data_IF_935504524651
#
_entry.id   IF_935504524651
#
_cell.length_a   1.000
_cell.length_b   1.000
_cell.length_c   1.000
_cell.angle_alpha   90.00
_cell.angle_beta   90.00
_cell.angle_gamma   90.00
#
_symmetry.space_group_name_H-M   'P 1'
#
loop_
_entity.id
_entity.type
_entity.pdbx_description
1 polymer ?
#
# COMPACT_ATOMS: atom_id res chain seq x y z
N UNK A 1 -65.11 -14.13 -31.23
CA UNK A 1 -64.34 -13.15 -31.64
C UNK A 1 -63.68 -12.67 -30.67
N UNK A 2 -62.25 -12.51 -30.40
CA UNK A 2 -61.86 -12.26 -29.11
C UNK A 2 -61.07 -13.52 -27.62
N UNK A 3 -60.12 -13.72 -28.39
CA UNK A 3 -58.77 -14.45 -27.23
C UNK A 3 -58.47 -13.32 -26.33
N UNK A 4 -59.26 -13.75 -25.06
CA UNK A 4 -58.25 -12.63 -23.81
C UNK A 4 -56.85 -13.76 -23.33
N UNK A 5 -55.61 -13.02 -23.65
CA UNK A 5 -54.37 -13.86 -23.65
C UNK A 5 -54.19 -13.08 -22.19
N UNK A 6 -53.72 -14.15 -21.41
CA UNK A 6 -53.49 -13.82 -20.06
C UNK A 6 -51.71 -13.54 -19.78
N UNK A 7 -51.66 -12.62 -19.17
CA UNK A 7 -50.13 -11.77 -19.13
C UNK A 7 -50.12 -12.41 -17.38
N UNK A 8 -49.26 -13.22 -17.60
CA UNK A 8 -49.13 -13.10 -15.75
C UNK A 8 -47.38 -12.72 -15.95
N UNK A 9 -47.71 -11.41 -14.99
CA UNK A 9 -45.89 -10.62 -14.77
C UNK A 9 -45.75 -11.88 -13.37
N UNK A 10 -45.14 -12.53 -13.33
CA UNK A 10 -44.50 -13.11 -12.26
C UNK A 10 -43.13 -12.19 -11.35
N UNK A 11 -43.10 -11.43 -11.05
CA UNK A 11 -42.17 -10.31 -10.67
C UNK A 11 -41.57 -11.81 -9.23
N UNK A 12 -40.98 -12.64 -9.85
CA UNK A 12 -40.19 -13.28 -8.69
C UNK A 12 -39.09 -11.56 -7.68
N UNK A 13 -39.86 -11.53 -6.32
CA UNK A 13 -39.23 -10.90 -5.49
C UNK A 13 -37.91 -11.49 -4.72
N UNK A 14 -37.10 -11.63 -5.36
CA UNK A 14 -35.60 -12.07 -5.16
C UNK A 14 -35.38 -11.59 -3.23
N UNK A 15 -36.29 -11.92 -2.65
CA UNK A 15 -36.19 -11.45 -0.85
C UNK A 15 -34.56 -12.71 -0.76
N UNK A 16 -33.44 -12.03 -1.29
CA UNK A 16 -31.82 -12.83 -0.76
C UNK A 16 -31.87 -11.86 0.80
N UNK A 17 -31.92 -11.85 1.95
CA UNK A 17 -31.86 -11.29 3.48
C UNK A 17 -30.69 -10.86 2.90
N UNK A 18 -30.68 -9.10 3.10
CA UNK A 18 -29.19 -8.54 2.85
C UNK A 18 -29.57 -8.62 4.70
N UNK A 19 -28.73 -9.44 4.98
CA UNK A 19 -28.01 -9.22 6.42
C UNK A 19 -26.97 -8.18 6.32
N UNK A 20 -27.54 -7.34 7.02
CA UNK A 20 -26.88 -6.04 7.07
C UNK A 20 -25.66 -6.57 8.23
N UNK A 21 -24.35 -7.15 7.61
CA UNK A 21 -23.12 -7.18 8.48
C UNK A 21 -23.14 -5.58 9.72
N UNK A 22 -22.48 -5.51 10.76
CA UNK A 22 -22.78 -4.85 11.90
C UNK A 22 -22.06 -3.93 11.15
N UNK A 23 -22.76 -2.25 10.90
CA UNK A 23 -21.56 -1.57 10.29
C UNK A 23 -19.94 -0.98 11.16
N UNK A 24 -19.16 -2.10 11.36
CA UNK A 24 -17.75 -2.09 11.60
C UNK A 24 -17.35 -1.97 10.57
N UNK A 25 -16.59 -1.30 9.77
CA UNK A 25 -15.78 -1.25 8.67
C UNK A 25 -14.93 -2.48 8.75
N UNK A 26 -14.76 -2.94 7.36
CA UNK A 26 -13.96 -4.30 7.47
C UNK A 26 -13.22 -4.27 5.99
N UNK A 27 -11.54 -4.50 6.51
CA UNK A 27 -10.43 -4.32 5.64
C UNK A 27 -10.94 -5.17 4.17
N UNK A 28 -11.25 -4.17 2.96
CA UNK A 28 -11.18 -4.89 1.58
C UNK A 28 -10.31 -4.68 0.49
N UNK A 29 -9.16 -4.82 0.29
CA UNK A 29 -7.88 -5.03 -0.21
C UNK A 29 -8.40 -4.03 -1.70
N UNK A 30 -7.64 -3.23 -2.66
CA UNK A 30 -7.77 -2.88 -3.51
C UNK A 30 -6.24 -3.76 -4.48
N UNK A 31 -6.67 -4.95 -5.02
CA UNK A 31 -5.77 -5.79 -5.62
C UNK A 31 -5.34 -4.98 -7.22
N UNK A 32 -4.22 -4.63 -7.00
CA UNK A 32 -3.63 -4.03 -8.05
C UNK A 32 -2.83 -5.12 -9.31
N UNK A 33 -2.90 -6.49 -8.93
CA UNK A 33 -2.45 -7.77 -9.91
C UNK A 33 -1.24 -8.11 -9.46
N UNK A 34 -0.98 -9.17 -10.22
CA UNK A 34 0.24 -9.78 -10.25
C UNK A 34 1.38 -9.63 -11.40
N UNK A 35 2.28 -9.16 -10.65
CA UNK A 35 3.54 -8.72 -12.06
C UNK A 35 4.23 -9.76 -11.91
N UNK A 36 5.46 -10.04 -13.31
CA UNK A 36 6.03 -11.33 -13.17
C UNK A 36 7.66 -10.11 -13.32
N UNK A 37 7.55 -9.03 -12.72
CA UNK A 37 9.36 -8.25 -12.85
C UNK A 37 9.22 -7.50 -14.27
N UNK A 38 8.32 -7.59 -15.26
CA UNK A 38 8.76 -6.97 -16.80
C UNK A 38 8.31 -5.75 -16.59
N UNK A 39 9.61 -4.69 -16.91
CA UNK A 39 9.66 -3.28 -17.02
C UNK A 39 8.86 -2.69 -17.48
N UNK A 40 7.92 -1.56 -17.17
CA UNK A 40 6.53 -0.98 -17.83
C UNK A 40 5.25 -1.41 -17.85
N UNK A 41 5.42 -2.54 -16.88
CA UNK A 41 4.00 -2.97 -16.91
C UNK A 41 3.42 -2.60 -15.21
N UNK A 42 2.40 -2.00 -15.14
CA UNK A 42 1.21 -0.86 -14.42
C UNK A 42 -0.15 -1.00 -14.21
N UNK A 43 -0.55 -1.15 -13.03
CA UNK A 43 -1.54 -1.06 -12.77
C UNK A 43 -1.89 0.63 -11.63
N UNK A 44 -3.34 0.88 -11.83
CA UNK A 44 -3.94 1.73 -11.07
C UNK A 44 -5.12 1.33 -10.44
N UNK A 45 -5.26 1.76 -9.47
CA UNK A 45 -6.77 1.64 -8.49
C UNK A 45 -7.16 2.58 -7.66
N UNK A 46 -8.06 3.26 -7.53
CA UNK A 46 -8.56 4.31 -6.84
C UNK A 46 -9.85 3.88 -5.50
N UNK A 47 -9.16 4.75 -4.48
CA UNK A 47 -9.95 4.25 -3.41
C UNK A 47 -10.43 5.89 -2.53
N UNK A 48 -11.13 5.61 -1.15
CA UNK A 48 -11.28 6.75 -0.32
C UNK A 48 -10.54 5.99 0.89
N UNK A 49 -10.35 7.12 1.17
CA UNK A 49 -9.98 7.27 2.97
C UNK A 49 -11.02 8.28 4.18
N UNK A 50 -11.02 7.67 4.98
CA UNK A 50 -11.75 8.76 6.04
C UNK A 50 -10.59 9.27 7.35
N UNK A 51 -11.20 10.88 6.97
CA UNK A 51 -9.96 12.26 7.27
C UNK A 51 -8.46 11.66 6.85
N UNK A 52 -7.78 12.96 6.53
CA UNK A 52 -6.43 12.75 6.15
C UNK A 52 -5.38 13.01 7.37
N UNK A 53 -5.58 12.02 8.19
CA UNK A 53 -3.83 11.37 8.97
C UNK A 53 -3.89 9.89 9.54
N UNK A 54 -5.13 9.06 8.74
CA UNK A 54 -5.00 7.72 9.23
C UNK A 54 -3.89 6.89 8.82
N UNK A 55 -2.89 7.58 7.75
CA UNK A 55 -1.43 6.50 8.15
C UNK A 55 -0.58 7.19 9.01
N UNK A 56 -0.46 8.39 9.23
CA UNK A 56 0.39 9.17 10.20
C UNK A 56 0.30 8.91 11.86
N UNK A 57 -1.23 8.03 12.17
CA UNK A 57 -1.60 7.80 13.42
C UNK A 57 -0.97 6.70 13.45
N UNK A 58 -0.42 5.69 12.43
CA UNK A 58 -0.24 4.84 12.84
C UNK A 58 1.48 4.64 13.07
N UNK A 59 1.94 5.79 13.05
CA UNK A 59 3.27 5.96 13.51
C UNK A 59 3.46 6.32 15.41
N UNK A 60 2.39 6.94 16.19
CA UNK A 60 2.95 7.18 17.27
C UNK A 60 2.80 5.73 17.93
N UNK A 61 2.97 5.96 19.71
CA UNK A 61 2.62 4.77 20.68
C UNK A 61 1.45 4.64 20.91
N UNK A 62 0.56 4.75 20.80
CA UNK A 62 -0.85 3.93 20.54
C UNK A 62 -1.74 3.87 18.91
N UNK A 63 -0.68 3.61 18.21
CA UNK A 63 -0.83 3.09 16.72
C UNK A 63 -2.36 3.29 16.34
N UNK A 64 -2.41 2.87 14.87
CA UNK A 64 -3.82 3.40 14.34
C UNK A 64 -4.33 2.82 13.67
N UNK A 65 -5.81 3.63 13.26
CA UNK A 65 -7.28 2.87 13.26
C UNK A 65 -7.13 2.35 11.61
N UNK A 66 -7.42 0.76 11.75
CA UNK A 66 -7.43 0.37 10.21
C UNK A 66 -8.55 0.64 9.23
N UNK A 67 -9.24 1.63 9.71
CA UNK A 67 -10.53 1.94 8.85
C UNK A 67 -10.32 3.35 8.50
N UNK A 68 -9.24 3.75 8.86
CA UNK A 68 -8.70 5.06 8.21
C UNK A 68 -7.38 5.00 7.19
N UNK A 69 -7.21 3.74 7.07
CA UNK A 69 -6.11 3.62 5.88
C UNK A 69 -6.96 2.53 5.04
N UNK A 70 -6.09 2.56 3.78
CA UNK A 70 -7.10 1.56 2.43
C UNK A 70 -5.70 0.48 2.24
N UNK A 71 -5.79 -0.38 1.99
CA UNK A 71 -4.43 -1.63 1.79
C UNK A 71 -4.58 -1.97 0.04
N UNK A 72 -3.53 -1.54 -0.63
CA UNK A 72 -3.40 -1.67 -1.94
C UNK A 72 -2.15 -3.02 -1.96
N UNK A 73 -3.12 -3.96 -2.61
CA UNK A 73 -1.76 -5.38 -2.69
C UNK A 73 -1.97 -5.75 -4.17
N UNK A 74 -0.33 -6.17 -3.95
CA UNK A 74 0.15 -7.02 -5.58
C UNK A 74 1.05 -8.31 -5.11
N UNK A 75 1.34 -9.21 -6.15
CA UNK A 75 2.03 -10.25 -5.88
C UNK A 75 2.84 -9.79 -7.08
N UNK A 76 4.53 -10.40 -6.54
CA UNK A 76 5.38 -10.59 -7.19
C UNK A 76 5.97 -11.86 -7.81
N UNK A 77 6.36 -12.59 -8.86
CA UNK A 77 6.05 -13.72 -9.61
C UNK A 77 7.77 -14.11 -9.19
N UNK A 78 8.31 -12.97 -9.61
CA UNK A 78 9.74 -12.23 -9.74
C UNK A 78 10.49 -11.44 -8.75
N UNK A 79 11.45 -11.01 -8.43
CA UNK A 79 12.13 -10.06 -7.72
C UNK A 79 11.85 -9.09 -8.84
N UNK A 80 11.92 -7.84 -8.49
CA UNK A 80 11.78 -6.72 -9.46
C UNK A 80 12.11 -5.47 -8.64
N UNK A 81 12.72 -4.42 -9.34
CA UNK A 81 12.12 -2.56 -9.10
C UNK A 81 10.37 -2.58 -9.03
N UNK A 82 10.38 -2.41 -8.04
CA UNK A 82 9.06 -1.31 -8.25
C UNK A 82 8.36 -0.05 -7.61
N UNK A 83 8.04 0.37 -8.16
CA UNK A 83 7.71 2.34 -7.81
C UNK A 83 6.44 2.13 -7.60
N UNK A 84 6.13 2.42 -6.37
CA UNK A 84 4.50 3.10 -5.79
C UNK A 84 4.45 4.50 -5.61
N UNK A 85 3.13 4.90 -5.97
CA UNK A 85 2.84 6.21 -6.16
C UNK A 85 1.40 6.33 -5.58
N UNK A 86 1.07 7.58 -4.50
CA UNK A 86 -0.19 7.49 -4.12
C UNK A 86 -0.62 9.06 -4.55
N UNK A 87 -1.26 9.45 -4.78
CA UNK A 87 -1.93 11.03 -5.20
C UNK A 87 -3.48 11.13 -5.42
N UNK A 88 -3.38 12.00 -4.35
CA UNK A 88 -5.22 12.25 -3.94
C UNK A 88 -6.20 12.18 -5.64
N UNK A 89 -7.31 12.08 -5.28
CA UNK A 89 -8.15 11.76 -6.33
C UNK A 89 -9.82 12.40 -5.96
N UNK A 90 -10.35 12.35 -7.14
CA UNK A 90 -11.87 12.23 -6.53
C UNK A 90 -12.39 11.22 -6.66
N UNK A 91 -12.76 10.08 -5.81
CA UNK A 91 -13.02 8.66 -5.86
C UNK A 91 -14.12 8.11 -4.80
N UNK A 92 -15.20 7.49 -4.80
CA UNK A 92 -16.06 6.92 -3.99
C UNK A 92 -16.47 7.44 -2.91
N UNK A 93 -16.93 8.72 -3.36
CA UNK A 93 -17.31 10.23 -2.35
C UNK A 93 -16.18 11.04 -1.85
N UNK A 94 -14.92 10.11 -2.21
CA UNK A 94 -13.83 11.05 -1.08
C UNK A 94 -13.33 12.21 -2.73
N UNK A 95 -13.23 13.51 -2.09
CA UNK A 95 -12.44 14.58 -2.66
C UNK A 95 -11.05 14.38 -2.62
N UNK A 96 -11.04 15.35 -3.34
CA UNK A 96 -9.12 16.17 -3.35
C UNK A 96 -8.99 16.73 -1.89
N UNK A 97 -7.68 16.80 -1.54
CA UNK A 97 -6.84 17.32 -0.57
C UNK A 97 -6.27 16.43 0.42
N UNK A 98 -6.17 14.97 -0.35
CA UNK A 98 -5.26 14.46 0.15
C UNK A 98 -3.82 14.52 0.78
N UNK A 99 -3.51 14.50 2.04
CA UNK A 99 -1.53 14.53 1.75
C UNK A 99 -1.38 12.99 2.16
N UNK A 100 -1.20 12.53 1.11
CA UNK A 100 -0.89 10.87 1.28
C UNK A 100 0.39 10.32 2.00
N UNK A 101 -0.06 9.44 2.68
CA UNK A 101 1.41 8.71 3.49
C UNK A 101 1.23 7.59 3.02
N UNK A 102 2.28 6.06 3.07
CA UNK A 102 1.96 4.81 2.58
C UNK A 102 3.16 4.35 3.34
N UNK A 103 2.67 2.96 3.80
CA UNK A 103 3.98 1.95 4.61
C UNK A 103 3.66 1.08 3.85
N UNK A 104 4.78 -0.07 3.25
CA UNK A 104 4.61 -1.10 2.44
C UNK A 104 5.13 -2.23 3.00
N UNK A 105 4.54 -3.37 3.40
CA UNK A 105 5.45 -4.52 4.19
C UNK A 105 4.80 -5.42 3.18
N UNK A 106 5.38 -6.99 3.53
CA UNK A 106 5.38 -8.18 3.09
C UNK A 106 4.06 -8.59 3.80
N UNK A 107 3.21 -9.49 3.10
CA UNK A 107 1.81 -10.03 3.83
C UNK A 107 0.53 -9.66 2.55
N UNK A 108 -0.14 -10.50 2.71
CA UNK A 108 -1.54 -10.08 2.19
C UNK A 108 -2.37 -10.23 3.46
N UNK A 109 -3.57 -9.51 3.34
CA UNK A 109 -4.67 -9.67 4.28
C UNK A 109 -5.07 -11.26 4.18
N UNK A 110 -5.97 -11.37 5.10
CA UNK A 110 -7.01 -12.80 4.34
C UNK A 110 -8.08 -11.84 3.50
N UNK A 111 -8.10 -13.18 2.36
CA UNK A 111 -9.10 -13.01 1.31
C UNK A 111 -11.24 -12.64 2.29
N UNK A 112 -11.58 -11.53 1.77
CA UNK A 112 -12.31 -11.08 2.66
C UNK A 112 -13.97 -12.00 2.13
N UNK A 113 -13.94 -13.23 0.95
CA UNK A 113 -14.89 -13.79 0.91
C UNK A 113 -14.79 -15.27 1.11
N UNK A 114 -13.52 -15.66 1.08
CA UNK A 114 -13.18 -17.16 1.17
C UNK A 114 -12.67 -17.61 2.67
N UNK A 115 -12.05 -17.02 3.35
CA UNK A 115 -11.60 -17.04 4.69
C UNK A 115 -12.48 -17.11 5.89
N UNK A 116 -12.67 -18.18 6.63
CA UNK A 116 -13.74 -17.89 8.15
C UNK A 116 -13.31 -16.67 8.53
N UNK A 117 -14.77 -16.12 9.29
CA UNK A 117 -14.08 -14.50 9.92
C UNK A 117 -14.39 -13.83 9.60
N UNK A 118 -14.51 -13.34 7.60
CA UNK A 118 -14.50 -12.87 6.54
C UNK A 118 -13.03 -11.25 6.72
N UNK A 119 -13.01 -10.49 6.06
CA UNK A 119 -12.19 -9.52 6.52
C UNK A 119 -11.51 -9.28 7.58
N UNK A 120 -10.50 -8.89 7.80
CA UNK A 120 -9.70 -8.89 8.91
C UNK A 120 -10.55 -6.96 8.91
N UNK A 121 -9.96 -6.40 10.76
CA UNK A 121 -10.63 -5.22 11.32
C UNK A 121 -10.38 -5.33 12.49
N UNK A 122 -9.82 -4.10 13.22
CA UNK A 122 -9.26 -4.41 14.58
C UNK A 122 -10.10 -3.65 15.65
N UNK A 123 -11.99 -4.28 15.51
CA UNK A 123 -12.42 -4.63 16.68
C UNK A 123 -13.15 -5.66 16.59
N UNK A 124 -12.91 -7.03 15.66
CA UNK A 124 -12.91 -8.63 16.33
C UNK A 124 -12.75 -8.92 17.88
N UNK A 125 -13.28 -9.73 18.13
CA UNK A 125 -12.91 -10.28 19.83
C UNK A 125 -11.05 -10.64 19.54
N UNK A 126 -11.15 -11.15 17.96
CA UNK A 126 -9.68 -12.12 18.05
C UNK A 126 -8.64 -11.23 17.69
N UNK A 127 -8.96 -9.60 17.25
CA UNK A 127 -8.13 -8.76 16.86
C UNK A 127 -7.60 -7.89 17.89
N UNK A 128 -9.00 -7.81 19.11
CA UNK A 128 -8.90 -7.37 20.34
C UNK A 128 -7.94 -7.84 21.22
N UNK A 129 -8.30 -9.19 21.18
CA UNK A 129 -7.20 -10.09 21.90
C UNK A 129 -5.48 -9.87 21.52
N UNK A 130 -5.62 -10.21 19.89
CA UNK A 130 -4.56 -9.84 19.27
C UNK A 130 -3.83 -8.94 19.85
N UNK A 131 -4.14 -7.68 19.95
CA UNK A 131 -3.52 -6.35 20.03
C UNK A 131 -3.29 -6.28 21.25
N UNK A 132 -4.60 -6.58 22.25
CA UNK A 132 -3.76 -6.59 23.98
C UNK A 132 -2.37 -7.11 24.06
N UNK A 133 -2.25 -8.46 23.37
CA UNK A 133 -0.98 -9.36 23.77
C UNK A 133 -0.06 -8.50 23.01
N UNK A 134 0.19 -7.89 21.75
CA UNK A 134 1.17 -6.87 21.40
C UNK A 134 1.19 -5.95 21.98
N UNK A 135 0.12 -5.15 22.48
CA UNK A 135 0.69 -3.83 23.11
C UNK A 135 1.01 -3.66 24.56
N UNK A 136 0.80 -4.90 25.46
CA UNK A 136 1.26 -5.31 26.68
C UNK A 136 0.43 -4.51 27.40
N UNK A 137 -0.84 -4.85 27.12
CA UNK A 137 -2.65 -4.10 27.59
C UNK A 137 -2.51 -2.05 27.74
N UNK A 138 -1.76 -2.11 26.89
CA UNK A 138 -1.67 -0.60 26.91
C UNK A 138 -2.99 -0.34 25.98
N UNK A 139 -3.67 1.08 26.12
CA UNK A 139 -4.63 1.40 25.36
C UNK A 139 -3.97 1.86 24.19
N UNK A 140 -4.66 1.51 22.78
CA UNK A 140 -4.79 1.45 21.72
C UNK A 140 -5.91 1.98 20.61
N UNK A 141 -5.66 2.67 20.11
CA UNK A 141 -6.69 3.59 18.86
C UNK A 141 -7.00 1.32 18.03
N UNK A 142 -6.24 1.36 17.48
CA UNK A 142 -6.04 0.48 16.45
C UNK A 142 -5.05 -0.88 16.80
N UNK A 143 -5.61 -1.25 15.67
CA UNK A 143 -3.79 -2.39 15.03
C UNK A 143 -2.74 -1.69 14.36
N UNK A 144 -2.98 -1.05 13.49
CA UNK A 144 -2.25 -0.49 12.33
C UNK A 144 -0.93 -0.09 12.87
N UNK A 145 0.27 -0.30 12.69
CA UNK A 145 1.20 0.01 12.69
C UNK A 145 2.17 0.58 11.09
N UNK A 146 2.45 1.59 11.10
CA UNK A 146 2.79 2.19 9.65
C UNK A 146 4.21 1.90 9.92
N UNK A 147 4.76 1.56 11.04
CA UNK A 147 6.18 2.01 10.99
C UNK A 147 7.03 0.35 11.48
N UNK A 148 6.46 -0.15 11.66
CA UNK A 148 7.15 -1.46 11.85
C UNK A 148 6.35 -2.90 11.82
N UNK A 149 6.21 -4.24 11.89
CA UNK A 149 5.58 -5.16 11.61
C UNK A 149 4.81 -5.18 12.43
N UNK A 150 3.76 -6.28 11.74
CA UNK A 150 2.24 -5.51 12.67
C UNK A 150 1.31 -7.01 11.94
N UNK A 151 0.16 -7.20 12.82
CA UNK A 151 -0.78 -8.29 12.75
C UNK A 151 -1.96 -7.65 12.45
N UNK A 152 -3.39 -8.43 12.34
CA UNK A 152 -4.34 -7.99 12.31
C UNK A 152 -5.53 -9.27 12.26
N UNK A 153 -6.56 -9.70 12.79
CA UNK A 153 -7.08 -11.12 11.93
C UNK A 153 -8.53 -10.28 12.05
N UNK A 154 -9.66 -11.51 11.97
CA UNK A 154 -11.06 -11.39 11.66
C UNK A 154 -11.92 -11.74 12.75
N UNK A 155 -13.15 -11.84 12.45
CA UNK A 155 -14.39 -12.76 13.07
C UNK A 155 -14.50 -14.38 13.29
N UNK A 156 -13.14 -14.74 12.70
CA UNK A 156 -12.73 -16.09 13.19
C UNK A 156 -12.23 -16.56 14.85
N UNK A 157 -12.91 -17.67 15.36
CA UNK A 157 -13.21 -17.84 16.16
C UNK A 157 -11.69 -17.86 17.11
N UNK A 158 -11.29 -17.59 18.57
CA UNK A 158 -10.05 -17.42 18.88
C UNK A 158 -8.76 -18.34 19.18
N UNK A 159 -10.00 -19.21 19.13
CA UNK A 159 -8.58 -20.72 19.04
C UNK A 159 -8.13 -21.28 18.04
N UNK A 160 -8.47 -20.55 16.25
CA UNK A 160 -8.31 -20.47 15.30
C UNK A 160 -7.45 -19.54 14.68
N UNK A 161 -6.79 -18.48 15.76
CA UNK A 161 -5.91 -17.26 15.21
C UNK A 161 -5.08 -17.94 14.36
N UNK A 162 -5.79 -17.36 13.08
CA UNK A 162 -4.73 -17.36 12.19
C UNK A 162 -4.57 -15.39 11.69
N UNK A 163 -3.96 -14.98 12.28
CA UNK A 163 -3.64 -13.72 11.42
C UNK A 163 -2.77 -13.54 10.18
N UNK A 164 -3.64 -12.47 9.40
CA UNK A 164 -2.87 -11.57 8.64
C UNK A 164 -1.50 -11.03 9.33
N UNK A 165 -0.31 -11.39 8.68
CA UNK A 165 1.21 -10.62 9.44
C UNK A 165 1.62 -10.01 8.08
N UNK A 166 2.31 -8.90 8.67
CA UNK A 166 2.74 -7.21 7.82
C UNK A 166 4.35 -7.43 8.76
N UNK A 167 5.19 -7.83 7.49
CA UNK A 167 6.78 -7.29 7.64
C UNK A 167 6.76 -5.97 7.28
N UNK A 168 7.38 -5.07 7.59
CA UNK A 168 7.41 -3.80 7.31
C UNK A 168 8.95 -4.01 6.56
N UNK A 169 8.78 -3.13 5.19
CA UNK A 169 9.81 -2.85 4.55
C UNK A 169 10.03 -1.81 3.85
N UNK A 170 9.19 -0.31 4.34
CA UNK A 170 9.52 1.10 4.04
C UNK A 170 8.67 1.86 4.08
N UNK A 171 8.81 3.04 3.84
CA UNK A 171 7.32 4.13 4.04
C UNK A 171 7.93 4.91 3.17
N UNK A 172 7.09 6.06 2.81
CA UNK A 172 7.23 7.33 2.16
C UNK A 172 5.94 8.21 2.34
N UNK A 173 6.48 9.49 2.68
CA UNK A 173 5.04 10.82 2.96
C UNK A 173 5.36 11.85 2.13
N UNK A 174 4.36 12.22 2.06
CA UNK A 174 3.93 13.87 0.83
C UNK A 174 4.27 14.53 2.00
N UNK A 175 5.12 15.77 1.13
CA UNK A 175 5.67 16.25 2.40
C UNK A 175 6.89 16.41 3.54
N UNK A 176 7.03 17.30 4.11
CA UNK A 176 7.95 17.27 5.37
C UNK A 176 6.97 17.77 6.29
N UNK A 177 6.86 16.96 7.82
CA UNK A 177 5.81 17.74 8.50
C UNK A 177 6.03 16.73 10.11
N UNK A 178 6.55 17.80 10.94
CA UNK A 178 6.74 17.47 12.32
C UNK A 178 4.91 17.58 13.12
N UNK A 179 4.79 16.28 13.33
CA UNK A 179 3.83 15.63 13.80
C UNK A 179 3.19 15.49 15.02
N UNK A 180 4.03 16.50 16.21
CA UNK A 180 4.19 16.66 17.29
C UNK A 180 4.59 15.45 18.40
N UNK A 181 5.38 14.56 17.71
CA UNK A 181 6.05 13.68 18.10
C UNK A 181 7.58 13.71 17.76
N UNK A 182 8.06 14.84 16.65
CA UNK A 182 9.21 14.42 15.93
C UNK A 182 8.83 14.93 14.15
N UNK A 183 10.12 14.93 13.59
CA UNK A 183 10.05 14.45 12.30
C UNK A 183 10.44 13.08 11.68
N UNK A 184 9.05 12.28 10.94
CA UNK A 184 9.78 10.68 10.80
C UNK A 184 10.28 11.12 9.64
N UNK A 185 11.84 10.60 9.65
CA UNK A 185 12.37 9.96 7.99
C UNK A 185 11.44 9.48 6.94
N UNK A 186 12.04 9.57 5.83
CA UNK A 186 10.66 9.37 4.91
C UNK A 186 9.76 9.95 4.07
N UNK A 187 9.95 11.24 4.70
CA UNK A 187 9.22 12.71 3.64
C UNK A 187 9.84 12.67 2.56
N UNK A 188 9.10 13.59 1.20
CA UNK A 188 9.50 13.89 -0.03
C UNK A 188 9.99 14.69 -0.58
N UNK A 189 9.81 15.90 0.94
CA UNK A 189 9.92 17.22 0.71
C UNK A 189 9.26 18.14 -0.50
N UNK A 190 8.64 17.66 -0.91
CA UNK A 190 7.28 17.99 -1.72
C UNK A 190 5.57 17.67 -1.33
N UNK A 191 5.29 19.37 -0.83
CA UNK A 191 4.07 19.09 -0.55
C UNK A 191 2.70 19.41 -1.62
N UNK A 192 2.84 18.70 -2.58
CA UNK A 192 2.38 18.14 -3.83
C UNK A 192 0.95 17.42 -3.55
N UNK A 193 0.75 16.73 -2.69
CA UNK A 193 -0.72 15.86 -2.78
C UNK A 193 -0.46 14.53 -3.29
N UNK A 194 0.57 14.34 -3.36
CA UNK A 194 1.64 12.83 -4.56
C UNK A 194 2.36 12.44 -3.22
N UNK A 195 2.69 11.07 -3.84
CA UNK A 195 4.27 10.41 -2.95
C UNK A 195 4.45 9.34 -3.59
N UNK A 196 6.05 9.49 -4.24
CA UNK A 196 6.35 8.34 -5.18
C UNK A 196 7.18 7.81 -4.34
N UNK A 197 7.74 6.14 -3.93
CA UNK A 197 9.07 5.88 -3.95
C UNK A 197 9.24 4.22 -4.23
N UNK A 198 11.05 3.81 -4.71
CA UNK A 198 10.46 2.62 -5.44
C UNK A 198 11.93 1.90 -4.36
N UNK A 199 11.15 0.62 -4.28
CA UNK A 199 11.71 -0.39 -3.41
C UNK A 199 12.29 -1.76 -4.62
N UNK A 200 13.59 -2.06 -4.11
CA UNK A 200 13.98 -3.84 -4.47
C UNK A 200 12.86 -4.67 -3.87
N UNK A 201 12.38 -5.83 -4.33
CA UNK A 201 11.47 -6.40 -4.27
C UNK A 201 11.85 -7.98 -4.50
N UNK A 202 11.56 -8.68 -3.77
CA UNK A 202 11.74 -10.25 -4.06
C UNK A 202 10.47 -10.83 -3.92
N UNK A 203 10.30 -12.15 -5.24
CA UNK A 203 9.41 -12.61 -5.44
C UNK A 203 8.29 -12.80 -3.66
N UNK A 204 7.56 -12.32 -3.97
CA UNK A 204 6.14 -12.35 -3.13
C UNK A 204 5.11 -11.51 -2.65
N UNK A 205 4.48 -11.53 -1.63
CA UNK A 205 2.91 -10.73 -1.49
C UNK A 205 2.64 -9.91 -0.47
N UNK A 206 2.82 -8.61 -0.74
CA UNK A 206 2.72 -7.09 -0.81
C UNK A 206 1.31 -6.57 -0.84
N UNK A 207 1.47 -5.35 0.82
CA UNK A 207 0.22 -4.68 1.13
C UNK A 207 1.07 -3.55 1.11
N UNK A 208 0.81 -2.40 0.68
CA UNK A 208 0.88 -0.70 0.64
C UNK A 208 -0.43 -0.43 1.62
N UNK A 209 -0.23 -0.08 2.80
CA UNK A 209 -1.44 0.46 3.53
C UNK A 209 -1.28 2.08 3.35
N UNK A 210 -2.46 2.79 2.92
CA UNK A 210 -2.27 4.41 2.80
C UNK A 210 -3.60 5.12 3.00
N UNK A 211 -3.09 6.33 3.48
CA UNK A 211 -3.63 7.17 4.47
C UNK A 211 -3.27 8.50 4.48
N UNK A 212 -3.76 9.40 4.88
CA UNK A 212 -3.64 11.02 4.85
C UNK A 212 -2.53 10.80 5.91
N UNK A 213 -1.44 11.90 5.98
CA UNK A 213 -0.66 11.93 6.87
C UNK A 213 -0.81 13.26 7.38
N UNK A 214 -1.63 14.09 7.31
CA UNK A 214 -1.27 15.81 7.90
C UNK A 214 -2.32 15.46 9.80
N UNK A 215 -1.37 15.09 10.89
CA UNK A 215 -1.90 14.75 11.99
C UNK A 215 -3.13 15.37 12.92
N UNK A 216 -2.69 16.85 12.37
CA UNK A 216 -3.57 17.50 12.76
C UNK A 216 -5.16 17.74 12.38
N UNK A 217 -4.91 16.79 11.02
CA UNK A 217 -6.55 16.40 10.97
C UNK A 217 -7.44 15.55 11.44
N UNK A 218 -6.80 15.20 12.70
CA UNK A 218 -7.39 14.07 13.37
C UNK A 218 -8.58 15.06 14.58
N UNK A 219 -7.88 16.58 13.99
CA UNK A 219 -9.17 17.47 15.38
C UNK A 219 -10.18 18.30 14.62
N UNK A 220 -10.59 17.83 13.48
CA UNK A 220 -11.40 18.55 12.93
C UNK A 220 -12.36 17.59 12.13
N UNK A 221 -13.92 18.24 11.66
CA UNK A 221 -14.96 17.15 10.87
C UNK A 221 -14.21 16.31 10.18
N UNK A 222 -14.42 14.66 10.33
CA UNK A 222 -13.52 14.33 9.65
C UNK A 222 -14.58 14.14 7.92
N UNK A 223 -14.05 13.86 6.81
CA UNK A 223 -14.50 13.89 5.56
C UNK A 223 -13.52 12.88 5.08
N UNK A 224 -14.27 12.38 3.90
CA UNK A 224 -13.47 11.42 3.21
C UNK A 224 -12.81 11.82 1.81
N UNK A 225 -11.37 11.32 1.64
CA UNK A 225 -10.36 11.84 0.68
C UNK A 225 -10.01 11.08 -0.27
N UNK A 226 -9.87 11.15 -1.93
CA UNK A 226 -10.08 9.88 -2.26
C UNK A 226 -8.38 10.13 -2.99
N UNK A 227 -8.24 8.84 -3.01
CA UNK A 227 -6.67 8.41 -3.58
C UNK A 227 -6.99 7.28 -4.88
N UNK A 228 -5.61 8.11 -5.79
CA UNK A 228 -4.84 6.80 -6.87
C UNK A 228 -3.62 6.25 -6.42
N UNK A 229 -3.70 4.66 -6.30
CA UNK A 229 -2.47 3.97 -6.38
C UNK A 229 -2.36 3.44 -7.22
N UNK A 230 -1.06 3.72 -7.79
CA UNK A 230 -0.48 2.98 -9.17
C UNK A 230 1.04 2.07 -8.92
N UNK A 231 1.14 0.62 -9.36
CA UNK A 231 2.19 0.43 -9.08
C UNK A 231 3.09 0.67 -10.39
N UNK A 232 3.77 0.64 -10.64
CA UNK A 232 5.04 0.49 -12.14
C UNK A 232 6.16 -0.76 -11.46
N UNK A 233 6.38 -1.62 -12.48
CA UNK A 233 6.99 -2.62 -12.40
C UNK A 233 8.74 -1.17 -13.65
N UNK A 234 9.81 -0.92 -12.35
CA UNK A 234 10.64 -0.17 -13.12
C UNK A 234 11.98 -0.69 -13.88
N UNK A 235 12.57 -0.54 -14.57
CA UNK A 235 14.10 -1.33 -14.72
C UNK A 235 14.74 -0.80 -14.05
N UNK A 236 15.39 -1.99 -13.35
CA UNK A 236 16.38 -1.85 -12.18
C UNK A 236 17.48 -1.11 -12.75
N UNK A 237 17.51 0.33 -11.54
CA UNK A 237 18.78 1.03 -12.32
C UNK A 237 20.40 0.62 -11.78
N UNK A 238 21.18 0.43 -13.10
CA UNK A 238 22.31 -0.29 -12.85
C UNK A 238 23.00 0.24 -11.59
N UNK A 239 24.11 -0.81 -10.85
CA UNK A 239 24.48 -0.46 -9.78
C UNK A 239 26.13 0.73 -9.69
N UNK A 240 26.35 1.38 -8.86
CA UNK A 240 27.61 2.48 -9.41
C UNK A 240 28.57 1.83 -9.34
N UNK A 241 28.94 0.69 -9.14
CA UNK A 241 30.27 -0.13 -9.72
C UNK A 241 29.95 -0.97 -10.97
N UNK A 242 29.10 -0.93 -11.38
CA UNK A 242 29.01 -1.43 -13.17
C UNK A 242 28.99 -0.23 -13.82
N UNK A 243 28.74 1.18 -13.34
CA UNK A 243 29.45 2.27 -14.26
C UNK A 243 31.21 2.80 -13.59
N UNK A 244 31.26 2.26 -12.43
CA UNK A 244 32.45 1.78 -12.53
C UNK A 244 33.87 1.24 -13.50
N UNK A 245 33.33 -0.21 -13.65
CA UNK A 245 33.61 -1.05 -14.32
C UNK A 245 33.23 -0.32 -15.47
N UNK A 246 32.54 0.08 -16.15
CA UNK A 246 32.31 0.11 -17.65
C UNK A 246 33.27 1.63 -17.56
N UNK A 247 33.34 2.58 -16.58
CA UNK A 247 34.50 3.57 -16.83
C UNK A 247 35.95 2.81 -16.80
N UNK A 248 36.20 1.98 -15.86
CA UNK A 248 37.20 1.09 -15.87
C UNK A 248 37.73 0.92 -17.53
N UNK A 249 36.59 0.18 -17.78
CA UNK A 249 36.89 -0.71 -19.50
C UNK A 249 36.90 0.30 -20.31
N UNK A 250 36.29 1.51 -20.48
CA UNK A 250 36.58 2.79 -21.44
C UNK A 250 38.30 3.09 -21.01
N UNK A 251 38.42 3.50 -19.87
CA UNK A 251 39.97 4.13 -19.48
C UNK A 251 41.25 3.07 -20.29
N UNK A 252 41.01 2.08 -20.05
CA UNK A 252 41.85 0.82 -20.35
C UNK A 252 41.93 0.79 -22.30
N UNK A 253 40.68 0.51 -23.01
CA UNK A 253 40.54 1.50 -24.35
C UNK A 253 41.35 2.55 -24.64
N UNK A 254 41.07 3.51 -24.17
CA UNK A 254 41.71 4.81 -24.13
C UNK A 254 43.00 4.60 -24.18
N UNK A 255 43.58 4.21 -22.63
CA UNK A 255 44.71 3.43 -22.73
C UNK A 255 45.63 3.09 -24.07
N UNK A 256 44.84 2.02 -24.48
CA UNK A 256 45.64 1.05 -25.67
C UNK A 256 45.78 2.44 -26.80
N UNK A 257 44.75 2.73 -27.17
CA UNK A 257 44.12 3.28 -28.36
C UNK A 257 45.54 4.63 -28.44
N UNK A 258 45.55 4.81 -27.53
CA UNK A 258 47.10 6.13 -27.16
C UNK A 258 48.35 5.56 -27.70
N UNK A 259 48.44 3.85 -27.08
CA UNK A 259 50.04 3.32 -27.22
C UNK A 259 49.61 2.73 -28.60
N UNK A 260 48.51 2.51 -29.01
CA UNK A 260 48.99 2.33 -30.84
C UNK A 260 49.08 3.78 -31.77
N UNK A 261 48.87 4.15 -31.00
CA UNK A 261 49.15 5.92 -32.08
C UNK A 261 50.53 6.11 -31.56
N UNK A 262 51.28 5.96 -30.57
CA UNK A 262 52.59 6.37 -30.17
C UNK A 262 53.34 5.36 -31.16
N UNK A 263 52.85 4.11 -31.03
CA UNK A 263 54.28 3.29 -31.82
C UNK A 263 54.12 2.93 -33.33
N UNK A 264 52.99 3.66 -34.23
CA UNK A 264 52.51 4.18 -35.40
C UNK A 264 53.50 5.15 -35.45
N UNK A 265 53.55 6.27 -34.54
CA UNK A 265 54.51 7.29 -35.03
C UNK A 265 55.65 7.57 -34.97
N UNK A 266 56.39 6.27 -34.38
CA UNK A 266 57.84 5.76 -34.08
C UNK A 266 58.87 5.18 -35.23
N UNK A 267 57.61 4.66 -36.09
CA UNK A 267 57.56 3.89 -37.60
C UNK A 267 57.90 4.54 -38.59
N UNK A 268 57.11 5.80 -38.99
CA UNK A 268 57.07 6.71 -39.67
C UNK A 268 57.71 7.67 -40.26
#
# INVERSE_FOLDING_TARGET
MKQFIKNVLTVSILGAGIVSAPAMAHFFPKILGTFDGTPGTTATLTASVRGNYGWIDGTDGDWGDTHRVVAYQFTLTNAAEVQLSFQQAVAFGGRNGLTPGFSLHGGHVHDPFTTPGGPDHDFSDSSTTLRSIDSGGAFTEGSFRALTDWRVTNEAPLHELSPSFFTYIGHAYDGVQDYGTGVIPGGDNLLDNRVTQSFHLAAGNYTAFVGGSNYANQLVALRDYGVSGTITVISAVPEPETYAMLLAGLGLVGAMARRRKMANAVNG
#
